data_IF_574478599005
#
_entry.id   IF_574478599005
#
_cell.length_a   1.000
_cell.length_b   1.000
_cell.length_c   1.000
_cell.angle_alpha   90.00
_cell.angle_beta   90.00
_cell.angle_gamma   90.00
#
_symmetry.space_group_name_H-M   'P 1'
#
loop_
_entity.id
_entity.type
_entity.pdbx_description
1 polymer ?
#
# COMPACT_ATOMS: atom_id res chain seq x y z
N UNK A 1 -19.34 -28.80 26.66
CA UNK A 1 -18.75 -27.73 25.81
C UNK A 1 -17.20 -28.16 25.34
N UNK A 2 -16.88 -28.07 24.69
CA UNK A 2 -16.19 -28.52 24.17
C UNK A 2 -14.41 -27.60 24.56
N UNK A 3 -13.32 -28.62 25.52
CA UNK A 3 -12.45 -27.67 26.27
C UNK A 3 -11.42 -27.24 24.92
N UNK A 4 -11.64 -26.36 24.66
CA UNK A 4 -10.03 -25.37 23.63
C UNK A 4 -9.12 -25.05 24.67
N UNK A 5 -8.24 -26.44 24.39
CA UNK A 5 -7.16 -25.88 24.78
C UNK A 5 -6.48 -24.43 24.35
N UNK A 6 -6.50 -23.13 24.82
CA UNK A 6 -5.40 -22.04 24.75
C UNK A 6 -4.15 -21.79 25.01
N UNK A 7 -3.73 -21.93 23.78
CA UNK A 7 -2.17 -21.82 23.56
C UNK A 7 -1.74 -20.33 24.23
N UNK A 8 -0.57 -20.70 25.36
CA UNK A 8 -0.01 -19.63 25.57
C UNK A 8 1.54 -18.99 25.23
N UNK A 9 1.67 -17.86 24.44
CA UNK A 9 2.24 -16.86 23.65
C UNK A 9 2.81 -15.80 23.85
N UNK A 10 4.01 -15.41 24.24
CA UNK A 10 4.12 -14.12 24.82
C UNK A 10 3.75 -12.96 23.88
N UNK A 11 3.43 -13.18 22.30
CA UNK A 11 3.10 -12.19 21.10
C UNK A 11 2.48 -12.70 19.86
N UNK A 12 1.78 -12.40 19.64
CA UNK A 12 0.54 -12.82 18.37
C UNK A 12 0.83 -11.54 17.33
N UNK A 13 1.15 -11.85 16.11
CA UNK A 13 1.24 -10.50 15.01
C UNK A 13 0.23 -11.10 14.34
N UNK A 14 -0.29 -10.39 13.87
CA UNK A 14 -1.71 -10.67 12.95
C UNK A 14 -1.19 -10.02 11.39
N UNK A 15 -0.48 -10.71 10.45
CA UNK A 15 -0.12 -10.66 9.30
C UNK A 15 0.99 -10.70 9.01
N UNK A 16 1.38 -11.68 7.73
CA UNK A 16 2.79 -12.01 7.30
C UNK A 16 2.87 -10.89 6.06
N UNK A 17 2.56 -9.66 6.14
CA UNK A 17 3.02 -8.63 5.29
C UNK A 17 4.42 -8.33 5.32
N UNK A 18 4.96 -7.26 4.65
CA UNK A 18 5.98 -6.72 5.66
C UNK A 18 6.21 -6.02 6.83
N UNK A 19 5.07 -5.68 7.12
CA UNK A 19 5.32 -5.08 8.64
C UNK A 19 5.43 -5.73 9.86
N UNK A 20 4.51 -6.95 9.32
CA UNK A 20 4.65 -8.31 10.24
C UNK A 20 5.82 -9.19 10.35
N UNK A 21 6.59 -9.38 9.18
CA UNK A 21 7.64 -9.97 8.97
C UNK A 21 8.98 -9.07 9.65
N UNK A 22 8.93 -7.84 9.37
CA UNK A 22 9.97 -7.07 10.10
C UNK A 22 9.58 -6.78 11.54
N UNK A 23 8.26 -6.46 12.35
CA UNK A 23 8.41 -6.83 13.66
C UNK A 23 8.79 -8.68 14.13
N UNK A 24 8.06 -9.47 13.59
CA UNK A 24 8.59 -10.29 13.95
C UNK A 24 10.29 -11.20 13.66
N UNK A 25 11.23 -10.74 12.98
CA UNK A 25 12.24 -10.67 13.22
C UNK A 25 13.39 -9.74 14.20
N UNK A 26 12.82 -8.36 14.51
CA UNK A 26 13.22 -7.61 15.27
C UNK A 26 12.56 -8.72 16.80
N UNK A 27 11.75 -9.03 17.12
CA UNK A 27 11.23 -10.02 18.00
C UNK A 27 12.50 -11.51 18.18
N UNK A 28 12.59 -12.20 17.11
CA UNK A 28 13.27 -13.51 16.97
C UNK A 28 14.77 -12.95 17.17
N UNK A 29 15.24 -11.64 17.08
CA UNK A 29 16.90 -10.73 16.89
C UNK A 29 16.83 -10.29 19.01
N UNK A 30 15.74 -10.52 19.62
CA UNK A 30 15.73 -10.33 21.10
C UNK A 30 15.34 -11.72 21.59
N UNK A 31 15.22 -12.64 21.31
CA UNK A 31 14.72 -13.66 21.50
C UNK A 31 13.31 -14.14 22.59
N UNK A 32 12.44 -12.87 22.02
CA UNK A 32 10.98 -12.86 22.23
C UNK A 32 10.43 -13.84 21.29
N UNK A 33 9.62 -15.00 22.10
CA UNK A 33 8.27 -15.69 21.46
C UNK A 33 7.37 -15.30 21.04
N UNK A 34 7.32 -15.44 19.66
CA UNK A 34 6.03 -14.83 18.65
C UNK A 34 5.78 -15.54 17.74
N UNK A 35 4.43 -15.75 17.89
CA UNK A 35 3.28 -16.55 16.48
C UNK A 35 2.88 -15.48 15.12
N UNK A 36 3.25 -15.80 13.97
CA UNK A 36 2.71 -14.73 12.95
C UNK A 36 1.36 -15.60 12.70
N UNK A 37 0.68 -14.73 12.67
CA UNK A 37 -0.68 -15.34 12.23
C UNK A 37 -1.17 -14.70 10.88
N UNK A 38 -1.27 -15.65 9.30
CA UNK A 38 -1.22 -15.18 8.02
C UNK A 38 -2.82 -15.90 7.56
N UNK A 39 -4.01 -14.58 7.05
CA UNK A 39 -4.88 -15.35 6.60
C UNK A 39 -4.85 -16.13 4.87
N UNK A 40 -3.72 -15.58 4.61
CA UNK A 40 -3.26 -16.19 3.21
C UNK A 40 -2.38 -17.56 2.92
N UNK A 41 -2.26 -18.05 2.21
CA UNK A 41 -1.39 -19.25 2.14
C UNK A 41 0.46 -18.84 1.73
N UNK A 42 0.78 -17.71 1.64
CA UNK A 42 2.02 -17.45 1.62
C UNK A 42 2.25 -15.53 2.09
N UNK A 43 3.71 -15.50 2.64
CA UNK A 43 3.95 -14.04 3.09
C UNK A 43 3.46 -13.36 1.82
N UNK A 44 3.42 -11.96 2.63
CA UNK A 44 3.41 -10.84 1.43
C UNK A 44 2.52 -10.98 0.25
N UNK A 45 1.36 -12.10 0.97
CA UNK A 45 0.60 -12.17 -0.47
C UNK A 45 0.41 -10.68 -1.26
N UNK A 46 -0.13 -9.63 -1.07
CA UNK A 46 -0.20 -8.38 -1.76
C UNK A 46 0.34 -8.33 -2.67
N UNK A 47 1.74 -8.44 -2.58
CA UNK A 47 2.78 -8.08 -3.32
C UNK A 47 2.64 -8.63 -4.49
N UNK A 48 3.25 -10.44 -4.05
CA UNK A 48 3.02 -11.78 -4.95
C UNK A 48 1.98 -11.49 -6.00
N UNK A 49 0.19 -11.55 -5.38
CA UNK A 49 -0.82 -11.79 -5.73
C UNK A 49 -1.99 -10.25 -6.49
N UNK A 50 -1.11 -9.44 -5.97
CA UNK A 50 -2.33 -8.25 -6.12
C UNK A 50 -1.37 -7.07 -6.69
N UNK A 51 -0.25 -6.90 -7.18
CA UNK A 51 -0.04 -6.20 -7.78
C UNK A 51 0.38 -6.58 -9.28
N UNK A 52 0.38 -5.40 -9.97
CA UNK A 52 1.15 -5.02 -11.48
C UNK A 52 2.44 -5.64 -11.81
N UNK A 53 2.44 -6.15 -12.82
CA UNK A 53 3.57 -7.29 -13.27
C UNK A 53 5.15 -6.12 -13.66
N UNK A 54 4.54 -4.89 -14.16
CA UNK A 54 6.17 -3.69 -14.54
C UNK A 54 6.25 -3.19 -12.82
N UNK A 55 5.48 -3.17 -11.97
CA UNK A 55 5.93 -2.30 -10.51
C UNK A 55 7.29 -2.56 -10.29
N UNK A 56 7.77 -1.53 -10.16
CA UNK A 56 9.01 -1.01 -9.53
C UNK A 56 8.81 -0.21 -8.21
N UNK A 57 9.38 -0.48 -6.86
CA UNK A 57 9.91 0.36 -5.97
C UNK A 57 9.51 1.99 -6.05
N UNK A 58 8.82 2.68 -5.85
CA UNK A 58 9.03 3.79 -6.21
C UNK A 58 10.05 5.03 -5.70
N UNK A 59 10.23 4.49 -4.85
CA UNK A 59 11.47 4.94 -3.83
C UNK A 59 12.83 4.38 -4.17
N UNK A 60 13.69 5.06 -3.78
CA UNK A 60 15.42 4.22 -3.87
C UNK A 60 15.11 3.08 -2.60
N UNK A 61 16.24 2.47 -2.96
CA UNK A 61 16.68 0.62 -2.56
C UNK A 61 16.88 1.07 -0.79
N UNK A 62 17.69 2.34 -0.98
CA UNK A 62 18.43 2.88 0.41
C UNK A 62 16.99 3.26 1.27
N UNK A 63 15.80 3.53 0.86
CA UNK A 63 14.67 3.89 1.72
C UNK A 63 13.85 2.66 2.01
N UNK A 64 14.32 1.18 1.37
CA UNK A 64 13.30 0.39 0.54
C UNK A 64 13.83 -1.18 1.71
N UNK A 65 14.58 -0.85 2.76
CA UNK A 65 14.90 -2.41 3.20
C UNK A 65 13.96 -2.08 4.94
N UNK A 66 13.78 -3.64 5.02
CA UNK A 66 13.30 -3.93 6.58
C UNK A 66 14.55 -4.12 7.65
N UNK A 67 14.29 -4.23 8.48
CA UNK A 67 15.09 -4.07 9.74
C UNK A 67 16.47 -5.22 9.40
N UNK A 68 17.82 -4.45 9.76
CA UNK A 68 18.79 -5.51 9.63
C UNK A 68 19.08 -6.15 8.28
N UNK A 69 18.67 -5.89 7.15
CA UNK A 69 18.67 -6.59 6.02
C UNK A 69 18.45 -5.82 5.07
N UNK A 70 19.69 -4.64 4.79
CA UNK A 70 19.86 -3.69 3.29
C UNK A 70 19.74 -4.90 2.16
N UNK A 71 19.11 -3.92 1.23
CA UNK A 71 18.95 -4.67 -0.48
C UNK A 71 20.76 -4.54 -0.65
N UNK A 72 21.24 -5.40 -1.96
CA UNK A 72 22.57 -6.02 -2.00
C UNK A 72 22.85 -4.38 -2.74
N UNK A 73 24.35 -3.94 -2.90
CA UNK A 73 25.19 -3.24 -3.28
C UNK A 73 25.02 -3.12 -4.79
N UNK A 74 24.62 -4.15 -5.43
CA UNK A 74 24.25 -4.74 -6.95
C UNK A 74 23.27 -4.14 -7.21
N UNK A 75 21.62 -4.52 -6.37
CA UNK A 75 20.74 -4.35 -6.72
C UNK A 75 20.32 -2.86 -7.31
N UNK A 76 19.46 -2.68 -8.07
CA UNK A 76 19.12 -1.53 -8.82
C UNK A 76 18.78 -0.58 -8.14
N UNK A 77 18.91 0.66 -8.41
CA UNK A 77 18.15 1.93 -7.45
C UNK A 77 16.78 1.79 -7.26
N UNK A 78 15.57 1.21 -8.16
CA UNK A 78 14.78 1.00 -8.06
C UNK A 78 14.31 0.03 -8.41
N UNK A 79 13.67 -0.75 -7.28
CA UNK A 79 13.93 -2.33 -7.12
C UNK A 79 12.37 -2.71 -7.63
N UNK A 80 12.67 -3.61 -9.08
CA UNK A 80 11.37 -4.62 -9.96
C UNK A 80 10.27 -5.40 -8.61
N UNK A 81 9.34 -5.54 -8.45
CA UNK A 81 8.43 -6.39 -8.31
C UNK A 81 9.40 -7.94 -7.86
N UNK A 82 9.58 -8.64 -8.86
CA UNK A 82 10.18 -9.69 -8.67
C UNK A 82 11.30 -9.59 -7.50
N UNK A 83 12.18 -8.93 -7.63
CA UNK A 83 13.54 -8.60 -6.74
C UNK A 83 12.88 -8.55 -5.17
N UNK A 84 11.96 -8.04 -5.18
CA UNK A 84 11.47 -6.87 -4.12
C UNK A 84 10.92 -8.00 -3.40
N UNK A 85 9.99 -9.19 -3.81
CA UNK A 85 9.38 -10.32 -3.65
C UNK A 85 10.09 -11.29 -3.22
N UNK A 86 11.64 -11.62 -3.89
CA UNK A 86 12.64 -12.69 -3.41
C UNK A 86 13.47 -11.92 -2.36
N UNK A 87 13.83 -10.79 -2.27
CA UNK A 87 14.00 -10.05 -0.74
C UNK A 87 13.03 -10.72 0.23
N UNK A 88 12.13 -10.08 -0.22
CA UNK A 88 11.25 -10.73 1.35
C UNK A 88 11.21 -12.61 1.88
N UNK A 89 11.17 -13.30 0.74
CA UNK A 89 11.19 -14.56 0.93
C UNK A 89 12.65 -14.66 1.77
N UNK A 90 13.64 -14.17 1.00
CA UNK A 90 15.17 -14.35 1.68
C UNK A 90 15.13 -13.78 3.14
N UNK A 91 14.17 -12.55 3.35
CA UNK A 91 13.96 -12.37 4.74
C UNK A 91 13.29 -13.36 5.67
N UNK A 92 12.31 -13.68 5.01
CA UNK A 92 12.14 -15.11 6.06
C UNK A 92 12.68 -15.84 6.33
N UNK A 93 13.47 -16.15 5.38
CA UNK A 93 14.23 -17.36 5.87
C UNK A 93 15.19 -16.89 6.58
N UNK A 94 16.13 -15.83 6.49
CA UNK A 94 17.42 -15.39 7.36
C UNK A 94 16.96 -15.33 8.64
N UNK A 95 15.66 -14.19 9.13
CA UNK A 95 15.10 -14.75 10.36
C UNK A 95 14.67 -15.32 11.08
N UNK A 96 14.29 -16.86 10.60
CA UNK A 96 13.66 -17.72 10.89
C UNK A 96 11.84 -17.56 11.31
N UNK A 97 11.51 -16.30 10.18
CA UNK A 97 9.89 -16.26 10.65
C UNK A 97 8.96 -17.37 10.24
N UNK A 98 8.20 -18.25 11.13
CA UNK A 98 7.05 -19.20 10.63
C UNK A 98 6.04 -18.50 10.92
N UNK A 99 5.38 -18.42 9.78
CA UNK A 99 4.02 -17.70 9.71
C UNK A 99 3.02 -18.74 9.87
N UNK A 100 1.72 -19.24 10.73
CA UNK A 100 0.91 -20.08 10.48
C UNK A 100 0.12 -19.31 9.53
N UNK A 101 0.02 -20.02 8.38
CA UNK A 101 -0.72 -19.62 6.95
C UNK A 101 -2.22 -20.33 6.92
N UNK A 102 -2.87 -19.55 6.28
CA UNK A 102 -4.41 -19.77 5.84
C UNK A 102 -5.20 -19.76 7.82
N UNK A 103 -4.11 -18.84 8.36
CA UNK A 103 -5.20 -18.90 9.53
C UNK A 103 -5.77 -17.25 9.93
N UNK A 104 -6.93 -17.45 9.63
CA UNK A 104 -7.46 -15.82 9.74
C UNK A 104 -8.44 -15.45 11.11
N UNK A 105 -7.46 -14.38 11.89
CA UNK A 105 -8.47 -14.07 13.23
C UNK A 105 -9.30 -13.69 12.91
N UNK A 106 -10.35 -14.22 13.70
CA UNK A 106 -11.94 -13.37 13.46
C UNK A 106 -12.04 -12.78 14.88
N UNK A 107 -11.43 -12.41 16.35
CA UNK A 107 -11.63 -11.67 16.82
C UNK A 107 -10.70 -11.75 17.81
N UNK A 108 -10.01 -10.49 18.60
CA UNK A 108 -9.17 -10.21 19.12
C UNK A 108 -9.65 -9.57 20.86
N UNK A 109 -9.81 -9.59 21.82
CA UNK A 109 -10.40 -9.07 23.22
C UNK A 109 -9.22 -9.36 24.26
N UNK A 110 -8.85 -8.21 25.04
CA UNK A 110 -8.27 -7.72 26.42
C UNK A 110 -8.93 -8.15 27.59
N UNK A 111 -8.16 -9.70 27.67
CA UNK A 111 -9.03 -9.83 29.24
C UNK A 111 -8.18 -9.18 30.39
N UNK A 112 -9.05 -8.47 31.12
CA UNK A 112 -8.05 -7.64 32.27
C UNK A 112 -7.92 -8.25 33.17
N UNK A 113 -8.74 -9.77 33.88
CA UNK A 113 -8.64 -10.70 34.45
C UNK A 113 -7.39 -11.30 34.43
N UNK A 114 -6.91 -11.82 33.34
CA UNK A 114 -5.79 -12.77 32.63
C UNK A 114 -4.47 -11.76 32.88
N UNK A 115 -4.86 -10.08 32.59
CA UNK A 115 -4.07 -9.12 31.62
C UNK A 115 -3.52 -10.02 30.32
N UNK A 116 -4.16 -10.57 29.55
CA UNK A 116 -3.66 -11.17 28.30
C UNK A 116 -4.99 -10.73 27.15
N UNK A 117 -4.29 -10.68 26.09
CA UNK A 117 -5.08 -11.07 24.86
C UNK A 117 -5.54 -12.06 24.22
N UNK A 118 -7.08 -12.36 24.20
CA UNK A 118 -7.79 -13.42 24.07
C UNK A 118 -8.03 -13.77 22.77
N UNK A 119 -6.87 -14.11 21.56
CA UNK A 119 -7.23 -14.23 20.27
C UNK A 119 -7.92 -15.58 19.68
N UNK A 120 -9.03 -15.22 19.04
CA UNK A 120 -9.40 -16.07 17.97
C UNK A 120 -9.15 -16.11 17.07
N UNK A 121 -8.80 -17.77 16.21
CA UNK A 121 -8.56 -17.78 15.56
C UNK A 121 -8.98 -18.72 14.27
N UNK A 122 -9.01 -19.01 13.07
CA UNK A 122 -9.82 -20.25 12.58
C UNK A 122 -8.65 -20.89 11.12
N UNK A 123 -8.54 -21.93 11.40
CA UNK A 123 -7.75 -22.46 10.28
C UNK A 123 -8.71 -22.84 9.19
N UNK A 124 -8.54 -21.77 7.92
CA UNK A 124 -8.90 -21.97 6.92
C UNK A 124 -9.03 -23.05 5.73
N UNK A 125 -8.54 -23.88 6.39
CA UNK A 125 -8.30 -25.43 5.66
C UNK A 125 -9.17 -26.59 6.08
N UNK A 126 -8.85 -26.22 7.80
CA UNK A 126 -9.09 -27.54 8.62
C UNK A 126 -10.94 -27.20 9.06
N UNK A 127 -11.03 -25.77 9.06
CA UNK A 127 -11.96 -25.24 10.16
C UNK A 127 -12.18 -25.24 11.21
N UNK A 128 -10.89 -25.16 12.34
CA UNK A 128 -10.78 -25.38 13.42
C UNK A 128 -10.37 -24.26 13.66
N UNK A 129 -10.93 -24.48 14.87
CA UNK A 129 -10.69 -22.73 15.52
C UNK A 129 -9.57 -23.00 16.80
N UNK A 130 -8.52 -21.91 16.84
CA UNK A 130 -7.56 -22.05 17.46
C UNK A 130 -7.80 -21.01 18.56
N UNK A 131 -7.37 -21.13 19.83
CA UNK A 131 -7.42 -19.88 20.88
C UNK A 131 -5.80 -19.47 21.43
N UNK A 132 -5.59 -18.24 21.46
CA UNK A 132 -4.41 -17.76 21.81
C UNK A 132 -4.33 -16.68 23.03
N UNK A 133 -3.67 -16.57 24.03
CA UNK A 133 -3.37 -15.84 25.42
C UNK A 133 -2.18 -15.55 25.00
N UNK A 134 -2.17 -14.33 25.04
CA UNK A 134 -0.87 -13.54 24.59
C UNK A 134 -0.12 -11.84 25.51
N UNK A 135 0.79 -11.70 25.67
CA UNK A 135 0.77 -10.88 26.64
C UNK A 135 0.53 -9.34 26.21
N UNK A 136 0.94 -9.51 24.63
CA UNK A 136 1.02 -8.16 23.43
C UNK A 136 0.09 -9.01 22.20
N UNK A 137 -0.29 -8.02 21.68
CA UNK A 137 -0.84 -7.93 20.11
C UNK A 137 -0.93 -7.13 19.45
N UNK A 138 0.08 -7.36 18.33
CA UNK A 138 0.71 -6.53 17.31
C UNK A 138 -0.16 -6.87 15.56
N UNK A 139 -0.80 -5.55 15.30
CA UNK A 139 -1.65 -5.82 14.12
C UNK A 139 -0.93 -4.85 13.17
N UNK A 140 -0.53 -6.00 12.04
CA UNK A 140 -0.02 -5.84 10.77
C UNK A 140 -0.70 -6.39 9.69
N UNK A 141 -1.72 -5.99 9.71
CA UNK A 141 -2.94 -6.58 8.51
C UNK A 141 -2.79 -5.51 7.42
N UNK A 142 -1.79 -4.46 7.15
CA UNK A 142 -1.37 -3.34 6.47
C UNK A 142 -3.10 -2.28 6.14
N UNK A 143 -2.99 -1.18 4.89
CA UNK A 143 -4.37 -0.84 4.78
C UNK A 143 -4.54 -0.96 3.36
N UNK A 144 -4.31 -1.95 2.84
CA UNK A 144 -4.39 -2.24 1.46
C UNK A 144 -4.99 -3.58 1.33
N UNK A 145 -6.63 -3.64 1.82
CA UNK A 145 -6.91 -5.17 1.96
C UNK A 145 -8.02 -5.40 0.71
N UNK A 146 -9.12 -4.18 0.79
CA UNK A 146 -9.67 -4.73 -0.34
C UNK A 146 -10.60 -3.10 -1.12
N UNK A 147 -10.39 -3.33 -2.62
CA UNK A 147 -10.35 -2.59 -3.64
C UNK A 147 -11.42 -1.70 -3.58
N UNK A 148 -11.66 -0.48 -3.72
CA UNK A 148 -12.66 0.67 -3.12
C UNK A 148 -13.24 1.18 -4.75
N UNK A 149 -14.42 0.65 -5.25
CA UNK A 149 -14.96 0.67 -6.19
C UNK A 149 -16.22 1.87 -5.69
N UNK A 150 -16.52 2.95 -6.37
CA UNK A 150 -17.05 3.90 -5.49
C UNK A 150 -18.22 3.70 -6.42
N UNK A 151 -19.51 4.00 -5.91
CA UNK A 151 -20.97 3.86 -6.27
C UNK A 151 -20.97 4.75 -7.17
N UNK A 152 -21.64 4.87 -8.19
CA UNK A 152 -21.76 5.89 -9.30
C UNK A 152 -22.87 5.59 -10.19
N UNK A 153 -23.58 6.79 -10.58
CA UNK A 153 -24.82 6.74 -11.50
C UNK A 153 -24.64 6.03 -13.13
N UNK A 154 -25.50 5.07 -12.77
CA UNK A 154 -25.06 3.86 -14.23
C UNK A 154 -23.75 3.26 -14.62
N UNK A 155 -23.01 3.00 -13.47
CA UNK A 155 -22.57 1.86 -13.28
C UNK A 155 -22.55 0.44 -13.35
N UNK A 156 -23.66 0.04 -13.29
CA UNK A 156 -24.49 -1.56 -13.16
C UNK A 156 -24.82 -1.00 -14.85
N UNK A 157 -24.99 -0.06 -15.68
CA UNK A 157 -25.40 -0.45 -16.85
C UNK A 157 -24.54 -0.49 -18.08
N UNK A 158 -23.12 -0.21 -17.51
CA UNK A 158 -22.11 -0.50 -18.38
C UNK A 158 -21.65 -1.91 -18.87
N UNK A 159 -21.59 -1.94 -20.21
CA UNK A 159 -21.58 -3.28 -21.21
C UNK A 159 -19.80 -3.74 -21.30
N UNK A 160 -18.46 -2.97 -20.77
CA UNK A 160 -17.46 -3.29 -20.74
C UNK A 160 -17.25 -3.69 -19.80
N UNK A 161 -15.84 -4.30 -19.50
CA UNK A 161 -14.85 -4.97 -18.50
C UNK A 161 -14.89 -3.48 -17.31
N UNK A 162 -15.03 -4.02 -16.09
CA UNK A 162 -15.02 -3.16 -14.74
C UNK A 162 -14.17 -4.11 -14.26
N UNK A 163 -12.83 -3.29 -13.87
CA UNK A 163 -11.89 -4.02 -12.42
C UNK A 163 -11.61 -2.92 -11.94
N UNK A 164 -11.54 -3.26 -10.60
CA UNK A 164 -10.44 -2.76 -9.82
C UNK A 164 -9.02 -2.64 -10.27
N UNK A 165 -7.64 -1.58 -9.91
CA UNK A 165 -6.39 -1.60 -10.01
C UNK A 165 -6.09 -2.92 -8.74
N UNK A 166 -6.45 -3.30 -8.03
CA UNK A 166 -5.84 -4.65 -7.73
C UNK A 166 -6.04 -5.90 -8.23
N UNK A 167 -6.64 -5.96 -9.17
CA UNK A 167 -6.98 -7.17 -10.25
C UNK A 167 -6.51 -6.69 -11.73
N UNK A 168 -5.94 -5.63 -11.92
CA UNK A 168 -5.17 -5.42 -12.88
C UNK A 168 -3.74 -6.16 -12.95
N UNK A 169 -3.09 -6.82 -14.06
CA UNK A 169 -1.99 -7.29 -14.29
C UNK A 169 -0.88 -6.46 -15.33
N UNK A 170 -1.00 -6.38 -16.46
CA UNK A 170 -0.73 -5.71 -17.34
C UNK A 170 -1.53 -5.30 -18.65
N UNK A 171 -0.80 -4.57 -19.37
CA UNK A 171 -1.78 -3.57 -20.49
C UNK A 171 -1.82 -4.14 -21.67
N UNK A 172 -1.23 -5.32 -21.73
CA UNK A 172 -1.32 -6.83 -22.84
C UNK A 172 -3.03 -7.05 -23.71
N UNK A 173 -3.52 -7.29 -22.59
CA UNK A 173 -4.75 -7.64 -23.03
C UNK A 173 -5.71 -6.24 -23.19
N UNK A 174 -5.58 -4.96 -23.60
CA UNK A 174 -5.90 -4.02 -23.51
C UNK A 174 -5.51 -3.14 -24.84
N UNK A 175 -4.59 -3.88 -25.55
CA UNK A 175 -3.85 -3.39 -26.82
C UNK A 175 -5.33 -3.28 -27.53
N UNK A 176 -5.19 -1.82 -28.19
CA UNK A 176 -6.04 -1.54 -29.21
C UNK A 176 -7.36 -1.15 -28.68
N UNK A 177 -7.53 -1.01 -27.73
CA UNK A 177 -8.74 -0.94 -26.70
C UNK A 177 -8.96 0.53 -25.93
N UNK A 178 -10.36 0.74 -26.00
CA UNK A 178 -10.51 2.42 -25.17
C UNK A 178 -10.40 1.91 -23.87
N UNK A 179 -9.52 2.23 -23.48
CA UNK A 179 -9.39 2.02 -21.73
C UNK A 179 -9.57 3.32 -21.06
N UNK A 180 -10.29 3.14 -19.59
CA UNK A 180 -10.60 5.08 -18.87
C UNK A 180 -10.12 4.42 -17.68
N UNK A 181 -9.09 5.03 -17.25
CA UNK A 181 -8.72 5.04 -15.65
C UNK A 181 -9.22 5.81 -14.64
N UNK A 182 -9.59 5.51 -13.87
CA UNK A 182 -10.23 6.41 -12.86
C UNK A 182 -9.33 6.19 -11.71
N UNK A 183 -9.34 8.00 -11.28
CA UNK A 183 -7.97 7.86 -10.44
C UNK A 183 -6.90 8.35 -11.02
N UNK A 184 -5.66 9.59 -10.28
CA UNK A 184 -4.75 9.87 -10.58
C UNK A 184 -3.77 9.71 -9.67
N UNK A 185 -3.48 9.11 -8.33
CA UNK A 185 -2.87 8.87 -7.67
C UNK A 185 -1.64 7.81 -8.51
N UNK A 186 -0.64 7.32 -7.86
CA UNK A 186 0.19 6.34 -8.21
C UNK A 186 -0.15 5.13 -9.14
N UNK A 187 -0.94 4.73 -8.41
CA UNK A 187 -1.11 3.19 -9.34
C UNK A 187 -2.36 3.70 -10.40
N UNK A 188 -3.14 5.11 -10.32
CA UNK A 188 -3.56 5.20 -11.98
C UNK A 188 -2.79 5.30 -13.08
N UNK A 189 -1.87 6.55 -12.22
CA UNK A 189 -0.75 7.13 -13.40
C UNK A 189 0.07 6.22 -13.86
N UNK A 190 0.39 4.74 -13.32
CA UNK A 190 1.20 3.72 -13.45
C UNK A 190 0.49 2.68 -14.33
N UNK A 191 -0.63 2.96 -14.35
CA UNK A 191 -1.98 1.73 -14.98
C UNK A 191 -2.07 2.44 -16.82
N UNK A 192 -2.00 3.93 -16.18
CA UNK A 192 -2.27 4.64 -17.98
C UNK A 192 -1.16 4.62 -18.48
N UNK A 193 -0.17 4.87 -17.61
CA UNK A 193 1.68 4.63 -18.55
C UNK A 193 1.56 3.11 -19.55
N UNK A 194 1.00 2.13 -18.57
CA UNK A 194 1.85 0.76 -18.92
C UNK A 194 0.28 0.66 -19.97
N UNK A 195 -0.95 0.84 -19.74
CA UNK A 195 -2.07 0.69 -21.01
C UNK A 195 -1.86 1.16 -22.41
N UNK A 196 -0.85 2.68 -22.01
CA UNK A 196 -0.14 3.63 -23.18
C UNK A 196 0.84 2.74 -23.82
N UNK A 197 1.56 2.42 -23.29
CA UNK A 197 2.90 1.30 -23.84
C UNK A 197 2.63 -0.14 -24.78
N UNK A 198 1.34 -0.15 -23.96
CA UNK A 198 0.74 -1.51 -24.72
C UNK A 198 -0.04 -1.34 -26.13
N UNK A 199 -0.01 0.13 -26.34
CA UNK A 199 -1.20 0.22 -27.44
C UNK A 199 -2.51 0.63 -27.26
N UNK A 200 -3.20 0.76 -25.66
CA UNK A 200 -4.22 0.77 -25.62
C UNK A 200 -4.72 2.53 -25.80
N UNK A 201 -6.03 2.97 -26.35
CA UNK A 201 -6.56 4.15 -26.33
C UNK A 201 -6.97 4.15 -24.88
N UNK A 202 -5.96 5.42 -24.03
CA UNK A 202 -5.98 5.41 -22.76
C UNK A 202 -6.37 7.02 -22.00
N UNK A 203 -7.55 6.82 -21.81
CA UNK A 203 -7.46 7.77 -21.25
C UNK A 203 -8.02 7.82 -19.46
N UNK A 204 -7.64 8.91 -18.83
CA UNK A 204 -7.56 9.02 -17.28
C UNK A 204 -8.19 9.89 -16.69
N UNK A 205 -8.91 10.22 -15.68
CA UNK A 205 -9.44 10.78 -14.78
C UNK A 205 -8.76 11.58 -13.77
N UNK A 206 -9.04 12.66 -14.34
CA UNK A 206 -7.82 13.57 -12.84
C UNK A 206 -9.51 14.82 -12.36
N UNK A 207 -9.86 14.40 -11.20
CA UNK A 207 -10.96 15.07 -10.82
C UNK A 207 -10.14 16.01 -9.43
N UNK A 208 -9.11 15.83 -8.79
CA UNK A 208 -8.55 16.25 -7.51
C UNK A 208 -7.06 17.16 -7.39
N UNK A 209 -7.01 18.11 -7.15
CA UNK A 209 -5.54 18.52 -7.31
C UNK A 209 -4.19 17.67 -6.63
N UNK A 210 -3.08 17.05 -7.72
CA UNK A 210 -2.31 16.14 -7.59
C UNK A 210 -0.59 17.01 -7.47
N UNK A 211 0.07 16.61 -6.86
CA UNK A 211 1.41 16.68 -7.25
C UNK A 211 2.03 15.62 -7.82
N UNK A 212 3.12 15.99 -8.79
CA UNK A 212 3.74 15.19 -9.64
C UNK A 212 5.07 15.53 -9.51
N UNK A 213 6.15 14.10 -9.42
CA UNK A 213 7.62 14.44 -9.20
C UNK A 213 7.98 13.42 -9.78
N UNK A 214 9.41 13.37 -9.96
CA UNK A 214 9.88 12.32 -10.58
C UNK A 214 10.28 11.40 -9.71
N UNK A 215 10.97 10.03 -10.31
CA UNK A 215 11.87 9.71 -9.13
C UNK A 215 13.19 10.46 -8.32
N UNK A 216 13.67 11.11 -9.35
CA UNK A 216 15.01 11.56 -8.99
C UNK A 216 14.78 13.01 -7.58
N UNK A 217 14.00 13.52 -8.51
CA UNK A 217 12.84 15.12 -7.31
C UNK A 217 12.36 14.50 -5.78
N UNK A 218 12.02 13.18 -5.97
CA UNK A 218 11.74 12.45 -4.57
C UNK A 218 12.93 12.38 -3.58
N UNK A 219 13.56 11.47 -4.30
CA UNK A 219 15.18 11.46 -4.00
C UNK A 219 15.38 12.39 -3.26
N UNK A 220 16.35 13.15 -3.82
CA UNK A 220 16.77 14.57 -3.26
C UNK A 220 15.82 15.17 -2.34
N UNK A 221 14.49 15.33 -2.34
CA UNK A 221 14.02 15.72 -1.25
C UNK A 221 13.72 15.01 -0.03
N UNK A 222 13.94 13.76 -0.12
CA UNK A 222 14.24 12.94 1.14
C UNK A 222 15.71 13.04 1.53
N UNK A 223 16.65 13.65 0.88
CA UNK A 223 17.65 13.57 1.40
C UNK A 223 17.70 15.10 2.26
N UNK A 224 17.42 16.36 1.77
CA UNK A 224 17.08 17.58 2.43
C UNK A 224 16.00 17.31 3.53
N UNK A 225 15.39 16.50 3.42
CA UNK A 225 14.00 16.20 4.71
C UNK A 225 14.68 15.63 5.76
N UNK A 226 16.26 15.30 5.55
CA UNK A 226 17.07 14.95 6.89
C UNK A 226 17.76 16.19 7.46
N UNK A 227 18.01 17.13 6.84
CA UNK A 227 18.57 18.54 7.40
C UNK A 227 17.98 19.51 7.26
N UNK A 228 16.76 19.80 6.26
CA UNK A 228 15.73 21.22 6.16
C UNK A 228 14.51 21.20 6.30
N UNK A 229 14.17 22.09 6.95
CA UNK A 229 12.73 22.58 7.17
C UNK A 229 11.88 22.13 5.77
N UNK A 230 10.59 21.37 6.18
CA UNK A 230 9.50 20.75 4.96
C UNK A 230 9.27 22.28 4.17
N UNK A 231 9.05 23.15 4.79
CA UNK A 231 8.56 24.01 4.03
C UNK A 231 9.33 24.76 3.04
N UNK A 232 11.15 24.80 3.33
CA UNK A 232 12.29 25.00 2.21
C UNK A 232 12.10 23.66 1.65
N UNK A 233 12.48 22.39 1.85
CA UNK A 233 12.21 21.32 0.65
C UNK A 233 10.63 21.47 -0.46
N UNK A 234 9.77 21.29 0.47
CA UNK A 234 8.58 22.15 -0.69
C UNK A 234 8.60 23.13 -1.93
N UNK A 235 9.15 24.38 -0.84
CA UNK A 235 9.13 25.71 -2.19
C UNK A 235 10.26 24.69 -2.86
N UNK A 236 11.36 24.36 -2.62
CA UNK A 236 12.52 24.25 -3.90
C UNK A 236 11.92 22.90 -4.84
N UNK A 237 11.27 21.89 -4.26
CA UNK A 237 10.92 20.80 -4.89
C UNK A 237 9.64 21.24 -5.65
N UNK A 238 8.74 22.14 -5.61
CA UNK A 238 8.01 22.70 -6.59
C UNK A 238 8.28 23.29 -7.32
N UNK A 239 9.31 24.18 -7.23
CA UNK A 239 9.61 24.93 -8.25
C UNK A 239 10.37 24.06 -9.03
N UNK A 240 11.10 23.04 -8.48
CA UNK A 240 12.19 22.47 -9.54
C UNK A 240 11.39 21.36 -10.44
N UNK A 241 10.08 20.89 -9.91
CA UNK A 241 9.09 20.11 -10.49
C UNK A 241 8.45 21.19 -11.62
N UNK A 242 8.02 22.29 -11.18
CA UNK A 242 7.36 23.09 -12.41
C UNK A 242 8.21 23.79 -13.40
N UNK A 243 9.54 23.89 -13.24
CA UNK A 243 10.26 23.91 -13.96
C UNK A 243 10.48 22.48 -15.29
N UNK A 244 10.45 21.43 -14.35
CA UNK A 244 10.93 20.31 -15.55
C UNK A 244 9.67 19.65 -16.06
N UNK A 245 8.77 19.59 -15.09
CA UNK A 245 7.49 18.79 -15.89
C UNK A 245 6.81 20.35 -16.61
N UNK A 246 6.83 21.15 -16.45
CA UNK A 246 5.95 22.54 -17.44
C UNK A 246 4.76 22.65 -16.24
N UNK A 247 3.65 23.61 -17.08
CA UNK A 247 1.93 24.21 -16.05
C UNK A 247 1.29 22.40 -16.29
N UNK A 248 1.51 21.84 -15.76
CA UNK A 248 0.48 20.60 -15.41
C UNK A 248 -0.98 20.94 -16.09
N UNK A 249 -1.82 22.03 -15.14
CA UNK A 249 -2.80 22.35 -15.19
C UNK A 249 -3.27 22.69 -16.36
N UNK A 250 -2.74 23.13 -17.12
CA UNK A 250 -2.70 23.12 -18.95
C UNK A 250 -3.22 21.82 -19.75
N UNK A 251 -2.58 20.74 -19.07
CA UNK A 251 -2.99 19.34 -19.38
C UNK A 251 -3.93 18.63 -18.78
N UNK A 252 -4.83 19.27 -17.85
CA UNK A 252 -6.27 19.07 -17.04
C UNK A 252 -5.76 18.41 -16.01
N UNK A 253 -4.73 18.67 -15.33
CA UNK A 253 -3.88 18.20 -13.92
C UNK A 253 -3.48 19.18 -12.94
N UNK A 254 -4.91 19.91 -12.13
CA UNK A 254 -4.44 21.08 -11.14
C UNK A 254 -3.42 20.16 -10.52
N UNK A 255 -2.69 21.33 -10.10
CA UNK A 255 -2.07 20.94 -8.04
C UNK A 255 -2.31 21.92 -7.23
N UNK A 256 -2.27 21.09 -6.15
CA UNK A 256 -2.38 22.21 -4.99
C UNK A 256 -1.74 23.13 -4.76
N UNK A 257 -1.89 23.83 -3.61
CA UNK A 257 -0.83 25.29 -3.61
C UNK A 257 -0.69 24.93 -2.05
N UNK A 258 -0.84 23.98 -1.27
CA UNK A 258 0.00 23.63 -0.07
C UNK A 258 1.44 22.60 -1.14
N UNK A 259 2.79 22.60 -0.38
CA UNK A 259 3.93 21.59 -0.89
C UNK A 259 3.38 20.37 -1.13
N UNK A 260 3.93 19.74 -1.83
CA UNK A 260 3.99 18.19 -1.80
C UNK A 260 4.03 17.35 -0.67
N UNK A 261 4.72 17.58 0.16
CA UNK A 261 5.08 17.34 1.26
C UNK A 261 4.62 17.50 2.68
N UNK A 262 4.03 18.78 2.35
CA UNK A 262 3.27 19.08 3.51
C UNK A 262 1.91 18.63 3.17
N UNK A 263 1.57 18.74 2.01
CA UNK A 263 0.14 17.82 1.53
C UNK A 263 0.07 16.43 1.79
N UNK A 264 1.37 16.05 1.79
CA UNK A 264 1.66 14.37 2.30
C UNK A 264 0.99 14.53 4.41
N UNK A 265 1.51 15.56 4.89
CA UNK A 265 1.41 15.35 6.39
C UNK A 265 -0.12 16.08 6.76
N UNK A 266 -0.16 17.20 6.13
CA UNK A 266 -2.05 17.41 6.10
C UNK A 266 -3.34 16.83 6.05
N UNK A 267 -2.87 16.43 4.64
CA UNK A 267 -4.16 15.31 3.81
C UNK A 267 -4.00 13.95 3.71
N UNK A 268 -2.41 13.34 3.89
CA UNK A 268 -2.17 11.76 3.96
C UNK A 268 -2.05 11.36 2.38
N UNK A 269 -2.35 12.32 1.66
CA UNK A 269 -1.88 12.31 -0.44
C UNK A 269 -0.56 12.21 -0.52
N UNK A 270 0.09 11.69 -1.09
CA UNK A 270 1.63 11.70 -1.66
C UNK A 270 1.52 12.08 -2.69
N UNK A 271 2.56 12.50 -2.72
CA UNK A 271 2.87 13.28 -4.41
C UNK A 271 3.07 12.04 -5.66
N UNK A 272 2.23 11.87 -6.78
CA UNK A 272 2.32 11.00 -7.29
C UNK A 272 4.02 11.04 -8.30
N UNK A 273 4.82 10.08 -8.26
CA UNK A 273 5.93 8.96 -8.74
C UNK A 273 5.92 8.85 -10.13
N UNK A 274 5.78 10.25 -11.07
CA UNK A 274 5.78 9.50 -12.49
C UNK A 274 7.00 9.38 -13.02
N UNK A 275 7.05 8.00 -13.75
CA UNK A 275 7.69 7.24 -14.01
C UNK A 275 7.50 6.98 -16.12
N UNK A 276 7.19 8.10 -16.72
CA UNK A 276 6.60 8.57 -18.05
C UNK A 276 5.01 8.73 -18.33
N UNK A 277 4.08 8.96 -17.27
CA UNK A 277 2.95 8.78 -17.64
C UNK A 277 2.48 10.47 -18.09
N UNK A 278 3.32 11.47 -17.65
CA UNK A 278 3.61 12.98 -18.02
C UNK A 278 3.52 13.10 -19.26
N UNK A 279 5.17 12.34 -19.70
CA UNK A 279 5.18 12.61 -20.96
C UNK A 279 4.17 12.10 -22.20
N UNK A 280 3.73 10.63 -22.09
CA UNK A 280 2.70 10.33 -22.45
C UNK A 280 1.62 11.36 -22.75
N UNK A 281 1.04 12.20 -21.84
CA UNK A 281 -0.22 12.96 -21.58
C UNK A 281 0.22 13.96 -22.53
N UNK A 282 1.69 14.72 -22.43
CA UNK A 282 1.99 16.11 -23.17
C UNK A 282 2.05 15.81 -24.97
N UNK A 283 2.53 14.22 -25.43
CA UNK A 283 2.03 13.86 -26.60
C UNK A 283 0.53 13.08 -26.87
N UNK A 284 -0.35 13.41 -26.35
CA UNK A 284 -1.71 12.84 -26.45
C UNK A 284 -2.03 11.77 -26.66
N UNK A 285 -1.10 10.95 -26.33
CA UNK A 285 -0.98 9.92 -25.83
C UNK A 285 -1.89 8.86 -25.00
N UNK A 286 -1.65 9.79 -23.81
CA UNK A 286 -3.16 9.05 -22.65
C UNK A 286 -3.71 10.89 -22.57
N UNK A 287 -5.40 10.46 -22.84
CA UNK A 287 -6.40 11.73 -22.44
C UNK A 287 -6.41 12.12 -21.67
N UNK A 288 -6.41 13.31 -20.63
CA UNK A 288 -6.80 13.94 -19.32
C UNK A 288 -8.32 14.00 -19.26
N UNK A 289 -9.42 13.50 -18.82
CA UNK A 289 -10.54 13.87 -18.82
C UNK A 289 -10.85 13.99 -17.38
N UNK A 290 -12.18 15.20 -17.14
CA UNK A 290 -12.40 15.50 -15.63
C UNK A 290 -13.45 14.41 -14.97
N UNK A 291 -14.28 15.01 -13.85
CA UNK A 291 -15.00 13.62 -13.06
C UNK A 291 -15.91 13.06 -13.97
N UNK A 292 -16.74 11.90 -13.62
CA UNK A 292 -17.27 11.33 -14.42
C UNK A 292 -18.78 11.72 -13.63
N UNK A 293 -19.82 11.81 -14.55
CA UNK A 293 -20.72 12.39 -14.52
C UNK A 293 -22.54 11.25 -14.32
N UNK A 294 -21.87 10.73 -15.46
CA UNK A 294 -23.03 9.44 -15.40
C UNK A 294 -22.40 8.19 -17.03
N UNK A 295 -22.75 6.87 -16.78
CA UNK A 295 -22.49 6.04 -17.07
C UNK A 295 -23.50 5.29 -18.14
N UNK A 296 -23.34 5.14 -19.32
CA UNK A 296 -24.56 4.77 -20.34
C UNK A 296 -24.25 3.62 -21.12
N UNK A 297 -24.04 2.16 -20.90
CA UNK A 297 -23.77 0.99 -22.30
C UNK A 297 -22.07 1.17 -22.21
N UNK A 298 -22.04 2.01 -23.11
CA UNK A 298 -20.59 1.62 -23.54
C UNK A 298 -19.70 3.39 -23.45
N UNK A 299 -21.04 4.05 -23.01
CA UNK A 299 -20.65 5.60 -23.24
C UNK A 299 -20.40 6.60 -21.57
N UNK A 300 -19.71 6.80 -21.32
CA UNK A 300 -18.87 7.67 -19.88
C UNK A 300 -19.42 9.14 -20.52
N UNK A 301 -20.31 9.72 -19.42
CA UNK A 301 -20.55 11.03 -19.49
C UNK A 301 -19.82 12.13 -18.30
N UNK A 302 -19.00 12.85 -18.75
CA UNK A 302 -18.12 13.69 -18.02
C UNK A 302 -18.60 14.79 -17.45
N UNK A 303 -18.07 15.63 -16.44
CA UNK A 303 -18.26 16.33 -15.96
C UNK A 303 -18.86 17.85 -16.79
N UNK A 304 -17.76 18.21 -17.79
CA UNK A 304 -17.80 18.99 -18.85
C UNK A 304 -18.67 18.71 -19.52
N UNK A 305 -19.58 17.69 -19.54
CA UNK A 305 -20.35 17.35 -20.88
C UNK A 305 -19.97 16.82 -22.13
N UNK A 306 -18.77 16.19 -21.76
CA UNK A 306 -17.99 15.57 -22.95
C UNK A 306 -18.91 13.83 -23.17
N UNK A 307 -19.07 13.36 -23.59
CA UNK A 307 -18.71 11.97 -23.98
C UNK A 307 -18.30 10.81 -24.60
N UNK A 308 -17.49 9.49 -24.38
CA UNK A 308 -16.55 8.89 -24.57
C UNK A 308 -17.18 7.80 -24.45
N UNK A 309 -16.81 6.76 -25.58
CA UNK A 309 -17.03 5.34 -25.36
C UNK A 309 -15.79 4.48 -24.90
N UNK A 310 -16.14 3.71 -23.73
CA UNK A 310 -14.80 2.60 -23.67
C UNK A 310 -15.00 1.15 -23.40
N UNK A 311 -14.10 0.58 -23.80
CA UNK A 311 -14.31 -0.79 -23.54
C UNK A 311 -14.03 -1.21 -22.46
N UNK A 312 -12.87 -0.65 -21.28
CA UNK A 312 -12.76 -1.29 -20.27
C UNK A 312 -12.82 0.25 -19.43
N UNK A 313 -13.11 0.36 -18.11
CA UNK A 313 -13.11 1.49 -17.27
C UNK A 313 -11.97 0.37 -16.11
N UNK A 314 -10.94 0.82 -15.59
CA UNK A 314 -10.31 -0.06 -14.49
C UNK A 314 -10.02 1.66 -13.27
N UNK A 315 -10.26 1.17 -12.29
CA UNK A 315 -10.80 1.92 -10.95
C UNK A 315 -9.13 1.86 -10.37
N UNK A 316 -8.63 2.70 -10.39
CA UNK A 316 -7.34 3.52 -9.49
C UNK A 316 -8.16 4.03 -8.09
N UNK A 317 -8.82 3.89 -7.14
CA UNK A 317 -10.05 4.30 -6.56
C UNK A 317 -9.13 4.00 -5.16
N UNK A 318 -8.20 3.65 -4.99
CA UNK A 318 -7.78 3.39 -3.22
C UNK A 318 -8.51 2.15 -2.72
N UNK A 319 -8.10 1.27 -1.40
CA UNK A 319 -8.37 0.85 -0.82
C UNK A 319 -9.48 1.16 0.65
N UNK A 320 -10.35 0.13 0.80
CA UNK A 320 -11.19 0.16 1.60
C UNK A 320 -10.38 -0.45 3.30
N UNK A 321 -9.98 -0.28 3.96
CA UNK A 321 -9.64 -0.51 5.40
C UNK A 321 -10.33 -1.10 6.42
N UNK A 322 -9.95 -2.51 6.64
CA UNK A 322 -11.24 -3.37 7.35
C UNK A 322 -10.66 -3.47 9.07
N UNK A 323 -9.51 -3.09 8.86
CA UNK A 323 -8.85 -2.97 10.50
C UNK A 323 -9.38 -2.60 11.42
N UNK A 324 -10.78 -1.63 11.09
CA UNK A 324 -11.24 -1.21 11.91
C UNK A 324 -12.70 -1.97 12.54
N UNK A 325 -12.97 -3.05 12.24
CA UNK A 325 -14.33 -3.52 12.08
C UNK A 325 -14.05 -4.37 13.47
N UNK A 326 -12.48 -4.75 13.38
CA UNK A 326 -12.11 -5.75 14.77
C UNK A 326 -11.56 -5.14 16.09
N UNK A 327 -11.46 -3.60 15.88
CA UNK A 327 -10.52 -3.31 17.41
C UNK A 327 -11.13 -2.17 17.21
N UNK A 328 -10.99 -1.73 18.96
CA UNK A 328 -11.15 -0.63 19.84
C UNK A 328 -9.56 0.33 19.71
N UNK A 329 -9.71 1.14 20.01
CA UNK A 329 -8.13 2.23 19.77
C UNK A 329 -7.11 1.28 21.11
N UNK A 330 -6.39 1.81 21.28
CA UNK A 330 -5.20 0.60 22.25
C UNK A 330 -5.28 1.64 23.55
N UNK A 331 -5.18 0.09 24.59
CA UNK A 331 -4.47 0.17 26.06
C UNK A 331 -4.17 -0.96 26.26
N UNK A 332 -3.69 -1.50 26.87
CA UNK A 332 -3.22 -2.83 27.23
C UNK A 332 -2.09 -3.69 26.75
N UNK A 333 -1.21 -3.11 26.04
CA UNK A 333 -0.48 -4.21 25.25
C UNK A 333 -0.91 -4.17 23.61
N UNK A 334 -1.37 -3.60 22.94
CA UNK A 334 -1.34 -3.42 21.83
C UNK A 334 -0.86 -2.52 20.46
N UNK A 335 -0.16 -2.70 19.91
CA UNK A 335 0.92 -2.22 19.21
C UNK A 335 0.06 -2.58 17.51
N UNK A 336 0.18 -1.34 16.82
CA UNK A 336 -0.43 -0.73 15.43
C UNK A 336 1.13 -1.06 14.41
N UNK A 337 1.15 -1.90 13.83
CA UNK A 337 2.53 -2.23 12.54
C UNK A 337 2.18 -1.70 11.46
N UNK A 338 1.44 -0.68 11.42
CA UNK A 338 0.63 -0.51 10.13
C UNK A 338 1.84 -0.57 8.61
N UNK A 339 1.02 -0.33 7.55
CA UNK A 339 1.91 0.32 6.67
C UNK A 339 2.57 1.48 6.75
N UNK A 340 3.08 1.92 7.27
CA UNK A 340 3.45 3.51 7.63
C UNK A 340 3.32 4.54 6.65
N UNK A 341 2.99 5.39 7.04
CA UNK A 341 2.52 6.76 5.94
C UNK A 341 4.16 6.96 5.17
N UNK A 342 4.67 6.24 5.85
CA UNK A 342 6.65 6.49 5.80
C UNK A 342 7.05 5.73 4.63
N UNK A 343 6.19 4.47 4.12
CA UNK A 343 6.70 3.63 3.40
C UNK A 343 7.47 2.39 4.04
N UNK A 344 8.05 1.60 3.34
CA UNK A 344 8.72 0.15 4.04
C UNK A 344 9.94 1.19 4.95
N UNK A 345 10.68 2.11 4.79
CA UNK A 345 11.65 2.77 6.04
C UNK A 345 11.14 3.11 7.27
N UNK A 346 9.58 3.26 6.88
CA UNK A 346 8.63 3.63 8.15
C UNK A 346 8.16 2.10 8.63
N UNK A 347 7.94 1.22 7.99
CA UNK A 347 7.66 -0.05 8.62
C UNK A 347 9.12 -0.69 9.53
N UNK A 348 10.38 -0.22 9.19
CA UNK A 348 11.92 -0.88 9.68
C UNK A 348 11.42 -0.15 10.79
N UNK A 349 11.08 1.32 11.02
CA UNK A 349 11.63 2.09 12.32
C UNK A 349 10.39 1.20 13.08
N UNK A 350 9.67 1.52 12.64
CA UNK A 350 8.12 1.25 13.76
C UNK A 350 8.28 -0.48 14.51
N UNK A 351 8.74 -1.57 13.56
CA UNK A 351 9.16 -2.53 13.54
C UNK A 351 9.98 -2.81 14.70
N UNK A 352 11.09 -1.49 14.86
CA UNK A 352 12.38 -1.87 15.90
C UNK A 352 12.11 -1.08 17.06
N UNK A 353 10.73 0.10 17.07
CA UNK A 353 10.51 1.00 18.21
C UNK A 353 9.66 0.01 18.93
N UNK A 354 8.83 -0.95 18.45
CA UNK A 354 7.77 -2.18 19.04
C UNK A 354 8.08 -2.85 19.76
N UNK A 355 9.77 -3.90 18.89
CA UNK A 355 10.65 -4.85 19.71
C UNK A 355 11.20 -3.94 21.23
N UNK A 356 11.54 -3.09 20.85
CA UNK A 356 12.45 -2.36 21.94
C UNK A 356 11.51 -2.21 23.25
N UNK A 357 10.31 -1.18 22.96
CA UNK A 357 9.34 -0.81 23.73
C UNK A 357 9.04 -2.35 24.56
N UNK A 358 8.69 -3.08 23.71
CA UNK A 358 8.32 -4.76 24.13
C UNK A 358 9.28 -5.18 25.20
N UNK A 359 10.14 -5.05 25.11
CA UNK A 359 11.97 -5.26 25.43
C UNK A 359 12.04 -4.76 26.99
N UNK A 360 11.58 -3.35 26.86
CA UNK A 360 11.66 -2.66 27.76
C UNK A 360 10.43 -3.22 28.91
N UNK A 361 9.21 -3.12 28.93
CA UNK A 361 8.38 -3.61 29.78
C UNK A 361 8.51 -4.69 29.91
N UNK A 362 8.86 -5.78 29.47
CA UNK A 362 9.42 -7.15 29.57
C UNK A 362 10.84 -6.71 30.47
N UNK A 363 11.43 -6.55 30.84
CA UNK A 363 12.63 -6.71 31.41
C UNK A 363 11.57 -5.54 32.90
N UNK A 364 11.02 -4.62 33.21
CA UNK A 364 10.53 -4.17 33.87
C UNK A 364 9.42 -5.10 35.00
N UNK A 365 9.21 -6.18 34.10
CA UNK A 365 8.51 -7.35 34.97
C UNK A 365 8.89 -8.58 35.42
N UNK A 366 10.38 -8.02 35.29
CA UNK A 366 11.17 -9.02 36.03
C UNK A 366 12.20 -8.60 37.15
#
# INVERSE_FOLDING_TARGET
MANFTKEEIDIVVVGAGPSGMAVSACLNKLGINNVVLEKQDCCAYLWKNKTYDRLHLHLSKDFCSLPFMPHATSSPKYIPKKEFIQYLDEYVEHFNIKPKFQTCVESAFYNSAEKKWNVKSRNLTSGEIELYASDFLILATGENNEGYIPKMVGIENFKGEIIHSSDYRSGEKYKDKKVLVVGSENSGMEIAFDLSNYGSHTSIVVRSPIHVLTREMVYTAMLLLKYLPISLVDTVIAKYAKFKLGNLAELGIPQPEEGPFSFKISKGRSPVIDVGAIDKIKLGQIKVLPGISDIKEHTVVFDNGDEHQFDAIIFATRYKNIATKWLKKGENGLYCARFSKRGIAGISMDAIAIANDIKTVRGNKI
#
